data_IF_123746365229
#
_entry.id   IF_123746365229
#
_cell.length_a   1.000
_cell.length_b   1.000
_cell.length_c   1.000
_cell.angle_alpha   90.00
_cell.angle_beta   90.00
_cell.angle_gamma   90.00
#
_symmetry.space_group_name_H-M   'P 1'
#
loop_
_entity.id
_entity.type
_entity.pdbx_description
1 polymer ?
#
# COMPACT_ATOMS: atom_id res chain seq x y z
N UNK A 1 31.47 59.02 2.50
CA UNK A 1 30.78 57.88 1.65
C UNK A 1 30.77 58.64 0.31
N UNK A 2 30.70 57.41 -0.27
CA UNK A 2 30.90 57.74 -2.15
C UNK A 2 30.26 58.15 -2.61
N UNK A 3 30.73 59.26 -3.42
CA UNK A 3 29.75 60.32 -4.73
C UNK A 3 29.35 59.23 -6.01
N UNK A 4 29.19 60.36 -6.50
CA UNK A 4 28.82 60.18 -8.07
C UNK A 4 29.48 61.01 -9.25
N UNK A 5 29.38 61.05 -10.63
CA UNK A 5 29.88 61.42 -11.71
C UNK A 5 31.25 61.09 -12.09
N UNK A 6 31.68 61.14 -12.76
CA UNK A 6 31.67 61.91 -14.47
C UNK A 6 32.55 62.63 -15.35
N UNK A 7 32.09 62.46 -16.68
CA UNK A 7 32.73 63.16 -17.83
C UNK A 7 34.13 62.08 -18.11
N UNK A 8 35.12 62.53 -19.12
CA UNK A 8 34.44 62.07 -20.73
C UNK A 8 36.15 62.14 -21.85
N UNK A 9 36.49 61.75 -22.27
CA UNK A 9 37.36 61.84 -23.45
C UNK A 9 36.87 61.21 -24.37
N UNK A 10 37.22 61.20 -26.44
CA UNK A 10 37.78 62.74 -26.45
C UNK A 10 37.96 63.03 -27.84
N UNK A 11 37.97 62.09 -28.80
CA UNK A 11 38.69 62.05 -30.13
C UNK A 11 38.27 60.51 -31.31
N UNK A 12 37.39 61.41 -32.29
CA UNK A 12 37.76 61.60 -33.75
C UNK A 12 38.07 60.93 -34.41
N UNK A 13 36.95 60.31 -35.74
CA UNK A 13 36.20 61.37 -36.48
C UNK A 13 36.06 61.30 -38.25
N UNK A 14 35.47 62.01 -38.56
CA UNK A 14 34.89 61.83 -39.87
C UNK A 14 33.77 61.28 -40.52
N UNK A 15 33.21 61.92 -41.42
CA UNK A 15 31.54 61.92 -42.31
C UNK A 15 31.67 61.14 -43.63
N UNK A 16 30.58 61.12 -44.43
CA UNK A 16 29.80 61.25 -45.42
C UNK A 16 30.70 60.62 -47.11
N UNK A 17 29.95 59.53 -47.68
CA UNK A 17 29.75 59.24 -48.69
C UNK A 17 29.06 57.87 -49.11
N UNK A 18 28.76 57.58 -50.05
CA UNK A 18 27.49 58.46 -51.32
C UNK A 18 27.18 57.54 -52.63
N UNK A 19 26.53 56.71 -52.48
CA UNK A 19 25.61 56.44 -53.46
C UNK A 19 26.25 55.06 -54.94
N UNK A 20 25.02 54.79 -55.24
CA UNK A 20 24.66 52.96 -56.02
C UNK A 20 25.15 51.96 -56.04
N UNK A 21 24.63 51.04 -56.19
CA UNK A 21 23.14 50.91 -56.76
C UNK A 21 23.22 49.68 -58.41
N UNK A 22 22.57 48.66 -58.39
CA UNK A 22 22.06 48.33 -59.82
C UNK A 22 22.07 46.59 -58.64
N UNK A 23 20.91 45.80 -59.77
CA UNK A 23 21.24 44.40 -59.95
C UNK A 23 20.35 44.03 -60.84
N UNK A 24 20.50 42.74 -61.57
CA UNK A 24 19.06 41.69 -62.14
C UNK A 24 19.32 40.71 -61.99
N UNK A 25 18.46 39.36 -62.36
CA UNK A 25 18.56 37.94 -63.10
C UNK A 25 19.28 37.09 -64.49
N UNK A 26 19.19 36.03 -64.47
CA UNK A 26 18.41 34.92 -63.84
C UNK A 26 18.29 33.70 -63.90
N UNK A 27 17.07 32.59 -63.63
CA UNK A 27 16.91 31.37 -64.01
C UNK A 27 18.02 30.16 -64.16
N UNK A 28 17.00 29.13 -63.48
CA UNK A 28 17.12 27.80 -63.65
C UNK A 28 17.64 26.60 -64.47
N UNK A 29 18.06 25.52 -63.87
CA UNK A 29 17.70 24.16 -63.99
C UNK A 29 18.81 23.62 -65.40
N UNK A 30 19.24 22.45 -64.75
CA UNK A 30 19.14 21.24 -65.11
C UNK A 30 19.90 19.89 -63.96
N UNK A 31 19.65 18.66 -64.32
CA UNK A 31 19.64 17.73 -63.61
C UNK A 31 21.01 16.46 -63.64
N UNK A 32 21.19 16.46 -62.94
CA UNK A 32 22.46 14.76 -62.90
C UNK A 32 22.25 14.00 -61.99
N UNK A 33 21.37 12.25 -62.05
CA UNK A 33 21.92 11.23 -61.51
C UNK A 33 22.19 10.25 -62.42
N UNK A 34 22.89 9.21 -61.65
CA UNK A 34 22.29 7.90 -61.83
C UNK A 34 23.28 6.90 -60.72
N UNK A 35 21.59 5.47 -60.52
CA UNK A 35 21.55 4.50 -59.97
C UNK A 35 22.65 4.16 -58.63
N UNK A 36 21.75 2.90 -58.12
CA UNK A 36 22.10 2.19 -57.37
C UNK A 36 22.64 2.05 -55.57
N UNK A 37 22.05 1.97 -54.82
CA UNK A 37 21.16 0.43 -54.09
C UNK A 37 20.66 0.89 -53.13
N UNK A 38 19.61 -0.29 -52.64
CA UNK A 38 18.93 -0.41 -52.09
C UNK A 38 19.30 0.16 -50.41
N UNK A 39 18.75 0.76 -49.73
CA UNK A 39 18.09 1.28 -48.55
C UNK A 39 18.35 -0.05 -47.17
N UNK A 40 19.32 -0.06 -45.86
CA UNK A 40 18.65 -0.19 -44.96
C UNK A 40 18.00 0.58 -43.81
N UNK A 41 16.69 0.05 -43.83
CA UNK A 41 15.22 0.70 -43.15
C UNK A 41 15.69 0.19 -41.51
N UNK A 42 17.13 0.20 -41.47
CA UNK A 42 17.41 -0.88 -39.89
C UNK A 42 17.41 0.08 -38.75
N UNK A 43 18.12 1.33 -39.31
CA UNK A 43 18.95 2.13 -37.80
C UNK A 43 17.48 3.19 -37.48
N UNK A 44 16.26 2.46 -37.95
CA UNK A 44 14.99 2.94 -37.13
C UNK A 44 14.59 1.91 -36.12
N UNK A 45 14.99 0.54 -36.41
CA UNK A 45 14.48 -0.75 -35.96
C UNK A 45 15.25 -0.83 -34.44
N UNK A 46 16.69 -0.55 -34.29
CA UNK A 46 16.53 -1.26 -33.08
C UNK A 46 16.60 0.03 -32.03
N UNK A 47 16.03 1.23 -32.24
CA UNK A 47 15.24 2.13 -31.36
C UNK A 47 13.82 1.36 -30.88
N UNK A 48 13.41 0.60 -31.70
CA UNK A 48 12.11 -0.05 -30.99
C UNK A 48 12.28 -1.60 -30.08
N UNK A 49 13.83 -1.54 -29.57
CA UNK A 49 14.00 -2.21 -28.94
C UNK A 49 12.87 -2.43 -27.70
N UNK A 50 12.41 -3.17 -27.43
CA UNK A 50 10.90 -3.33 -27.34
C UNK A 50 10.92 -3.31 -25.90
N UNK A 51 9.60 -2.22 -25.08
CA UNK A 51 9.55 -1.46 -24.01
C UNK A 51 8.82 -2.81 -23.00
N UNK A 52 8.05 -3.80 -24.09
CA UNK A 52 6.99 -4.98 -23.15
C UNK A 52 8.43 -5.77 -22.94
N UNK A 53 9.26 -5.98 -24.01
CA UNK A 53 10.62 -7.36 -23.29
C UNK A 53 11.68 -6.90 -21.96
N UNK A 54 11.72 -5.38 -22.60
CA UNK A 54 12.58 -4.43 -21.47
C UNK A 54 11.99 -4.69 -20.18
N UNK A 55 10.39 -4.47 -19.99
CA UNK A 55 9.59 -4.72 -18.37
C UNK A 55 9.21 -6.43 -18.44
N UNK A 56 9.36 -6.77 -19.42
CA UNK A 56 9.35 -8.27 -18.58
C UNK A 56 10.79 -8.69 -18.36
N UNK A 57 12.13 -8.63 -18.93
CA UNK A 57 13.17 -8.58 -18.29
C UNK A 57 13.31 -8.09 -16.47
N UNK A 58 11.97 -6.49 -16.28
CA UNK A 58 12.25 -6.09 -15.03
C UNK A 58 11.47 -6.41 -13.98
N UNK A 59 10.74 -7.45 -14.44
CA UNK A 59 9.67 -8.61 -13.64
C UNK A 59 11.12 -9.31 -12.34
N UNK A 60 10.94 -9.20 -11.61
CA UNK A 60 11.59 -10.23 -10.41
C UNK A 60 10.71 -11.07 -10.13
N UNK A 61 10.32 -12.05 -10.50
CA UNK A 61 9.75 -13.21 -10.40
C UNK A 61 10.18 -14.38 -9.25
N UNK A 62 11.44 -14.33 -9.23
CA UNK A 62 11.95 -14.85 -8.03
C UNK A 62 11.53 -14.09 -6.70
N UNK A 63 11.68 -12.35 -6.68
CA UNK A 63 11.74 -11.76 -5.41
C UNK A 63 10.17 -12.07 -4.74
N UNK A 64 9.01 -12.11 -5.73
CA UNK A 64 7.63 -12.17 -6.01
C UNK A 64 7.66 -13.67 -5.32
N UNK A 65 7.93 -14.64 -6.07
CA UNK A 65 7.72 -16.06 -5.73
C UNK A 65 8.31 -16.19 -3.72
N UNK A 66 9.09 -15.56 -3.71
CA UNK A 66 10.22 -15.77 -2.22
C UNK A 66 9.07 -15.16 -0.96
N UNK A 67 8.56 -13.99 -2.04
CA UNK A 67 7.14 -12.94 -1.20
C UNK A 67 5.87 -14.31 -0.47
N UNK A 68 5.60 -14.93 -1.87
CA UNK A 68 4.94 -15.94 -1.45
C UNK A 68 4.62 -16.89 -0.44
N UNK A 69 5.93 -17.35 -1.06
CA UNK A 69 6.19 -18.78 -0.01
C UNK A 69 6.69 -18.50 1.42
N UNK A 70 7.02 -16.87 1.91
CA UNK A 70 7.21 -16.36 3.09
C UNK A 70 5.66 -15.99 3.75
N UNK A 71 4.93 -15.58 2.67
CA UNK A 71 3.53 -15.03 3.37
C UNK A 71 2.62 -15.92 3.60
N UNK A 72 2.79 -17.63 2.58
CA UNK A 72 2.01 -18.56 2.90
C UNK A 72 2.58 -19.48 4.61
N UNK A 73 4.04 -19.18 4.54
CA UNK A 73 4.52 -19.70 5.62
C UNK A 73 4.17 -18.85 7.02
N UNK A 74 4.26 -17.41 6.95
CA UNK A 74 3.64 -16.71 7.73
C UNK A 74 2.10 -16.51 8.15
N UNK A 75 1.42 -17.26 7.48
CA UNK A 75 -0.18 -17.84 7.31
C UNK A 75 -0.09 -19.12 8.64
N UNK A 76 0.48 -20.35 7.56
CA UNK A 76 0.36 -21.56 8.27
C UNK A 76 0.91 -22.25 9.42
N UNK A 77 2.80 -21.59 9.73
CA UNK A 77 3.32 -21.90 10.62
C UNK A 77 3.00 -21.30 12.06
N UNK A 78 2.81 -19.77 12.23
CA UNK A 78 2.85 -19.13 13.56
C UNK A 78 0.89 -19.74 14.19
N UNK A 79 0.45 -20.02 12.97
CA UNK A 79 -1.43 -20.77 13.72
C UNK A 79 -0.77 -22.09 13.97
N UNK A 80 -0.19 -22.73 13.30
CA UNK A 80 0.22 -23.80 13.49
C UNK A 80 1.15 -24.20 15.70
N UNK A 81 1.84 -23.29 15.48
CA UNK A 81 2.73 -22.86 16.73
C UNK A 81 1.64 -22.32 17.86
N UNK A 82 0.86 -21.70 17.96
CA UNK A 82 -0.05 -21.15 18.96
C UNK A 82 -1.18 -22.12 18.76
N UNK A 83 -1.74 -23.23 17.79
CA UNK A 83 -2.09 -24.21 18.41
C UNK A 83 -1.44 -25.00 18.89
N UNK A 84 -0.62 -25.25 18.31
CA UNK A 84 -0.03 -26.84 19.80
C UNK A 84 0.63 -26.14 20.69
N UNK A 85 0.93 -24.61 21.19
CA UNK A 85 0.83 -24.20 22.63
C UNK A 85 -0.33 -24.18 23.42
N UNK A 86 -1.78 -23.76 22.80
CA UNK A 86 -2.86 -23.86 23.30
C UNK A 86 -3.27 -25.12 23.79
N UNK A 87 -2.97 -26.31 23.07
CA UNK A 87 -3.83 -27.87 22.98
C UNK A 87 -2.51 -28.61 24.13
N UNK A 88 -1.13 -28.23 24.03
CA UNK A 88 0.02 -28.72 24.76
C UNK A 88 0.54 -27.98 25.78
N UNK A 89 0.09 -26.94 26.34
CA UNK A 89 0.31 -26.01 27.57
C UNK A 89 -0.08 -25.29 27.95
N UNK A 90 -1.61 -25.22 27.79
CA UNK A 90 -2.82 -25.00 28.15
C UNK A 90 -3.05 -24.24 30.10
N UNK A 91 -2.47 -24.61 30.50
CA UNK A 91 -2.54 -24.63 32.02
C UNK A 91 -1.60 -22.76 31.93
N UNK A 92 -0.12 -23.42 31.40
CA UNK A 92 0.92 -22.56 31.17
C UNK A 92 0.18 -21.02 30.44
N UNK A 93 -0.81 -21.27 29.22
CA UNK A 93 -1.24 -20.17 28.79
C UNK A 93 -2.07 -19.40 29.28
N UNK A 94 -3.09 -19.95 30.35
CA UNK A 94 -4.29 -19.99 31.05
C UNK A 94 -3.08 -18.50 32.01
N UNK A 95 -2.41 -19.02 32.48
CA UNK A 95 -1.46 -18.11 33.65
C UNK A 95 -0.64 -17.21 33.43
N UNK A 96 -0.48 -16.84 31.79
CA UNK A 96 0.18 -15.91 31.34
C UNK A 96 -1.20 -15.34 30.51
N UNK A 97 -2.23 -15.42 30.36
CA UNK A 97 -3.54 -14.78 30.20
C UNK A 97 -3.72 -14.36 30.97
N UNK A 98 -4.06 -15.07 32.28
CA UNK A 98 -5.00 -14.35 33.68
C UNK A 98 -4.23 -12.93 33.73
N UNK A 99 -2.96 -12.78 33.75
CA UNK A 99 -2.47 -11.70 34.30
C UNK A 99 -2.97 -9.90 33.01
N UNK A 100 -3.77 -10.60 32.24
CA UNK A 100 -4.51 -9.46 31.41
C UNK A 100 -5.81 -9.39 31.23
N UNK A 101 -6.37 -8.33 31.55
CA UNK A 101 -8.09 -8.49 31.40
C UNK A 101 -8.66 -8.72 30.52
N UNK A 102 -9.77 -9.34 30.24
CA UNK A 102 -10.26 -9.32 29.17
C UNK A 102 -10.45 -8.59 27.44
N UNK A 103 -10.86 -7.52 28.56
CA UNK A 103 -10.60 -5.98 27.23
C UNK A 103 -9.59 -6.12 26.84
N UNK A 104 -8.54 -5.98 27.50
CA UNK A 104 -6.73 -5.72 27.07
C UNK A 104 -6.65 -7.09 25.72
N UNK A 105 -6.95 -7.93 26.29
CA UNK A 105 -6.70 -9.34 25.59
C UNK A 105 -7.49 -8.83 23.86
N UNK A 106 -8.75 -8.31 23.83
CA UNK A 106 -9.52 -8.27 22.71
C UNK A 106 -9.27 -6.70 22.29
N UNK A 107 -8.46 -5.57 22.68
CA UNK A 107 -7.48 -4.84 22.44
C UNK A 107 -6.07 -5.13 21.61
N UNK A 108 -5.79 -6.27 21.95
CA UNK A 108 -4.02 -6.83 21.78
C UNK A 108 -4.61 -7.57 20.50
N UNK A 109 -5.65 -8.40 19.97
CA UNK A 109 -6.00 -9.11 19.44
C UNK A 109 -6.67 -8.43 18.31
N UNK A 110 -7.28 -7.43 17.93
CA UNK A 110 -7.98 -5.68 17.43
C UNK A 110 -6.51 -5.50 16.73
N UNK A 111 -5.58 -5.29 17.80
CA UNK A 111 -4.54 -4.59 16.89
C UNK A 111 -3.62 -5.23 16.44
N UNK A 112 -3.80 -6.23 16.79
CA UNK A 112 -2.65 -7.60 15.58
C UNK A 112 -3.41 -7.60 13.88
N UNK A 113 -5.01 -7.80 14.34
CA UNK A 113 -5.89 -7.94 13.12
C UNK A 113 -5.80 -6.81 11.94
N UNK A 114 -6.11 -5.43 13.19
CA UNK A 114 -5.68 -4.14 12.26
C UNK A 114 -4.68 -3.93 11.91
N UNK A 115 -3.65 -4.03 11.67
CA UNK A 115 -2.32 -3.51 11.52
C UNK A 115 -2.45 -4.69 10.48
N UNK A 116 -2.77 -6.12 10.11
CA UNK A 116 -2.51 -6.66 9.21
C UNK A 116 -3.31 -6.21 8.28
N UNK A 117 -4.40 -5.89 8.55
CA UNK A 117 -5.55 -5.57 7.69
C UNK A 117 -4.72 -4.10 6.72
N UNK A 118 -4.12 -2.89 7.25
CA UNK A 118 -3.92 -1.98 6.86
C UNK A 118 -2.45 -2.58 6.11
N UNK A 119 -1.77 -3.27 6.66
CA UNK A 119 -0.15 -3.62 5.58
C UNK A 119 -1.05 -4.49 4.69
N UNK A 120 -2.05 -4.91 4.71
CA UNK A 120 -2.80 -5.60 3.32
C UNK A 120 -3.25 -4.21 2.38
N UNK A 121 -3.69 -3.45 2.86
CA UNK A 121 -4.41 -1.79 2.18
C UNK A 121 -3.15 -1.19 1.20
N UNK A 122 -1.94 -1.27 2.47
CA UNK A 122 -0.66 -0.52 1.99
C UNK A 122 0.11 -1.22 0.74
N UNK A 123 0.08 -2.59 1.04
CA UNK A 123 0.89 -3.68 -0.39
C UNK A 123 0.00 -3.80 -1.18
N UNK A 124 -1.24 -3.30 -1.37
CA UNK A 124 -1.61 -3.03 -2.77
C UNK A 124 -1.26 -1.17 -3.10
N UNK A 125 -1.13 -0.60 -2.39
CA UNK A 125 -1.26 1.25 -2.36
C UNK A 125 0.43 1.16 -3.10
N UNK A 126 1.14 0.96 -2.36
CA UNK A 126 2.89 1.11 -2.38
C UNK A 126 3.24 -0.51 -2.70
N UNK A 127 2.68 -0.88 -3.89
CA UNK A 127 3.23 -2.77 -4.11
C UNK A 127 4.84 -2.54 -4.52
N UNK A 128 5.23 -1.72 -4.99
CA UNK A 128 6.92 -1.66 -5.21
C UNK A 128 7.62 -1.25 -4.04
N UNK A 129 7.38 -0.78 -2.93
CA UNK A 129 8.10 -0.91 -1.53
C UNK A 129 8.13 -2.72 -1.06
N UNK A 130 9.38 -2.74 -0.46
CA UNK A 130 9.49 -3.81 0.79
C UNK A 130 9.25 -3.70 2.47
N UNK A 131 9.13 -2.55 2.90
CA UNK A 131 8.77 -2.12 3.87
C UNK A 131 7.31 -2.47 4.35
N UNK A 132 6.44 -2.23 3.41
CA UNK A 132 4.88 -3.24 3.43
C UNK A 132 4.61 -4.41 3.81
N UNK A 133 5.42 -4.57 2.58
CA UNK A 133 5.46 -6.41 2.90
C UNK A 133 6.14 -6.93 3.91
N UNK A 134 7.36 -6.82 4.58
CA UNK A 134 7.85 -6.93 5.67
C UNK A 134 6.81 -6.87 6.92
N UNK A 135 6.24 -5.81 7.19
CA UNK A 135 4.90 -5.11 7.89
C UNK A 135 3.85 -6.16 7.83
N UNK A 136 3.62 -6.53 6.69
CA UNK A 136 2.44 -7.33 6.01
C UNK A 136 3.08 -9.04 6.47
N UNK A 137 3.93 -9.30 6.45
CA UNK A 137 4.56 -10.90 6.96
C UNK A 137 4.36 -10.70 8.48
N UNK A 138 5.23 -9.72 9.28
CA UNK A 138 5.20 -9.52 10.22
C UNK A 138 3.84 -9.56 10.88
N UNK A 139 2.81 -8.54 10.91
CA UNK A 139 1.31 -8.65 11.58
C UNK A 139 0.75 -10.20 11.02
N UNK A 140 0.59 -10.63 9.61
CA UNK A 140 -0.08 -11.50 9.51
C UNK A 140 0.71 -13.08 10.20
N UNK A 141 1.60 -12.93 10.48
CA UNK A 141 2.49 -13.80 11.97
C UNK A 141 2.02 -13.86 13.00
N UNK A 142 1.83 -12.48 13.41
CA UNK A 142 1.47 -12.25 14.67
C UNK A 142 0.09 -12.68 14.78
N UNK A 143 -0.79 -12.10 14.16
CA UNK A 143 -2.50 -12.13 13.83
C UNK A 143 -3.10 -13.62 13.65
N UNK A 144 -1.77 -14.21 13.31
CA UNK A 144 -2.53 -15.93 13.11
C UNK A 144 -1.67 -16.56 13.98
N UNK A 145 -0.47 -16.20 14.93
CA UNK A 145 -0.01 -16.64 16.04
C UNK A 145 -1.04 -16.34 17.08
N UNK A 146 -1.96 -15.11 17.20
CA UNK A 146 -3.09 -15.16 18.31
C UNK A 146 -4.45 -15.59 17.83
N UNK A 147 -4.89 -16.20 16.75
CA UNK A 147 -5.93 -16.88 16.23
C UNK A 147 -5.16 -18.62 16.42
N UNK A 148 -4.01 -18.92 16.19
CA UNK A 148 -3.67 -20.10 16.77
C UNK A 148 -3.84 -20.14 18.32
N UNK A 149 -2.93 -19.81 19.19
CA UNK A 149 -3.71 -19.25 20.61
C UNK A 149 -4.73 -19.45 21.42
N UNK A 150 -5.69 -18.92 20.53
CA UNK A 150 -7.13 -18.60 20.57
C UNK A 150 -8.12 -19.90 19.99
N UNK A 151 -7.42 -20.51 19.41
CA UNK A 151 -8.00 -21.44 18.35
C UNK A 151 -9.36 -20.92 17.86
N UNK A 152 -9.46 -20.08 17.07
CA UNK A 152 -10.23 -19.24 16.20
C UNK A 152 -10.85 -19.83 15.31
N UNK A 153 -11.90 -19.68 15.03
CA UNK A 153 -12.76 -20.70 14.37
C UNK A 153 -14.46 -20.09 14.31
N UNK A 154 -15.25 -19.81 13.61
CA UNK A 154 -16.74 -19.23 13.40
C UNK A 154 -17.24 -19.90 14.21
N UNK A 155 -17.45 -21.17 14.72
CA UNK A 155 -17.71 -21.57 15.83
C UNK A 155 -16.76 -21.96 17.18
N UNK A 156 -16.44 -20.85 17.75
CA UNK A 156 -14.99 -20.96 18.22
C UNK A 156 -15.71 -21.09 20.30
N UNK A 157 -16.51 -20.62 20.45
CA UNK A 157 -17.51 -20.56 21.32
C UNK A 157 -17.76 -22.14 22.12
N UNK A 158 -18.16 -23.30 21.43
CA UNK A 158 -17.64 -24.63 21.76
C UNK A 158 -16.43 -25.36 21.55
N UNK A 159 -15.30 -24.94 20.43
CA UNK A 159 -13.70 -25.44 20.39
C UNK A 159 -12.62 -24.72 21.28
N UNK A 160 -12.96 -23.21 22.34
CA UNK A 160 -12.60 -23.14 23.11
C UNK A 160 -12.57 -23.80 24.44
N UNK A 161 -13.87 -23.75 24.79
CA UNK A 161 -14.35 -24.29 26.17
C UNK A 161 -13.73 -25.80 26.51
N UNK A 162 -14.02 -26.31 25.27
CA UNK A 162 -13.19 -28.12 25.34
C UNK A 162 -11.62 -28.00 25.61
N UNK A 163 -10.68 -27.05 25.53
CA UNK A 163 -9.47 -26.66 25.85
C UNK A 163 -9.23 -26.03 26.52
N UNK A 164 -9.93 -25.20 27.21
CA UNK A 164 -9.65 -23.71 28.47
C UNK A 164 -10.68 -24.01 29.53
N UNK A 165 -11.70 -24.58 29.19
CA UNK A 165 -12.51 -25.33 30.15
C UNK A 165 -13.15 -23.96 31.18
N UNK A 166 -13.09 -23.27 32.28
CA UNK A 166 -13.80 -21.73 32.60
C UNK A 166 -13.01 -20.83 32.34
N UNK A 167 -11.72 -20.83 31.54
CA UNK A 167 -10.85 -19.98 31.75
C UNK A 167 -11.49 -19.59 29.92
N UNK A 168 -12.14 -19.94 29.26
CA UNK A 168 -12.48 -20.15 27.81
C UNK A 168 -12.77 -18.44 27.54
N UNK A 169 -13.36 -17.75 28.36
CA UNK A 169 -13.51 -16.43 28.11
C UNK A 169 -12.41 -15.13 28.02
N UNK A 170 -11.08 -15.92 28.12
CA UNK A 170 -9.53 -15.23 28.09
C UNK A 170 -9.43 -15.59 26.11
N UNK A 171 -9.83 -16.31 25.97
CA UNK A 171 -9.31 -17.14 24.25
C UNK A 171 -10.65 -16.51 23.39
N UNK A 172 -11.64 -16.66 23.58
CA UNK A 172 -13.37 -15.57 23.52
C UNK A 172 -13.28 -14.12 23.38
N UNK A 173 -12.31 -13.45 24.08
CA UNK A 173 -11.66 -12.23 23.96
C UNK A 173 -11.39 -11.84 23.18
N UNK A 174 -10.29 -12.68 22.80
CA UNK A 174 -9.33 -12.58 21.88
C UNK A 174 -9.95 -12.72 20.22
N UNK A 175 -10.66 -13.86 20.43
CA UNK A 175 -11.67 -14.17 19.05
C UNK A 175 -12.44 -13.03 18.58
N UNK A 176 -13.01 -12.36 19.53
CA UNK A 176 -13.97 -11.30 19.31
C UNK A 176 -12.95 -10.11 19.10
N UNK A 177 -11.77 -10.09 19.38
CA UNK A 177 -11.15 -8.65 18.73
C UNK A 177 -10.95 -8.88 17.50
N UNK A 178 -9.98 -9.95 16.92
CA UNK A 178 -10.36 -10.03 15.53
C UNK A 178 -10.85 -10.20 14.68
N UNK A 179 -12.62 -10.67 15.06
CA UNK A 179 -13.69 -10.38 14.40
C UNK A 179 -14.28 -9.03 14.35
N UNK A 180 -13.65 -8.18 15.14
CA UNK A 180 -14.23 -6.65 15.31
C UNK A 180 -13.37 -6.16 14.20
N UNK A 181 -12.24 -6.33 13.54
CA UNK A 181 -11.71 -5.87 12.79
C UNK A 181 -11.84 -6.59 11.60
N UNK A 182 -12.14 -7.88 11.24
CA UNK A 182 -12.74 -8.54 10.32
C UNK A 182 -14.03 -8.02 9.54
N UNK A 183 -15.19 -7.09 10.50
CA UNK A 183 -16.54 -6.87 10.71
C UNK A 183 -16.37 -5.44 10.20
N UNK A 184 -15.43 -4.24 11.13
CA UNK A 184 -14.95 -3.26 10.34
C UNK A 184 -14.68 -2.83 8.97
N UNK A 185 -13.36 -3.87 9.12
CA UNK A 185 -13.13 -3.98 7.95
C UNK A 185 -14.16 -4.00 6.60
N UNK A 186 -15.23 -4.90 6.71
CA UNK A 186 -16.68 -5.40 5.95
C UNK A 186 -17.55 -4.23 5.50
N UNK A 187 -17.71 -3.30 6.88
CA UNK A 187 -18.69 -2.52 6.68
C UNK A 187 -17.68 -1.33 5.94
N UNK A 188 -16.30 -0.94 6.32
CA UNK A 188 -16.07 0.23 5.64
C UNK A 188 -15.64 -0.51 4.03
N UNK A 189 -15.83 -1.68 3.73
CA UNK A 189 -15.67 -1.68 2.27
C UNK A 189 -16.87 -1.72 1.97
N UNK A 190 -17.84 -1.91 2.24
CA UNK A 190 -19.51 -1.17 1.84
C UNK A 190 -19.79 -0.67 1.50
N UNK A 191 -18.91 0.26 2.93
CA UNK A 191 -19.20 1.94 2.97
C UNK A 191 -18.90 2.33 1.56
N UNK A 192 -17.36 2.47 1.51
CA UNK A 192 -16.39 2.52 -0.05
C UNK A 192 -17.21 2.39 -1.13
N UNK A 193 -17.64 1.05 -1.42
CA UNK A 193 -18.13 0.62 -2.84
C UNK A 193 -19.75 1.62 -2.60
N UNK A 194 -20.85 1.97 -1.56
CA UNK A 194 -21.50 2.32 -1.88
C UNK A 194 -21.28 4.24 -2.33
N UNK A 195 -20.57 4.70 -1.44
CA UNK A 195 -20.18 6.11 -1.69
C UNK A 195 -19.55 5.74 -3.50
N UNK A 196 -18.65 4.88 -3.32
CA UNK A 196 -18.44 5.07 -5.45
C UNK A 196 -19.40 4.80 -6.13
N UNK A 197 -20.13 4.30 -5.92
CA UNK A 197 -21.60 3.92 -6.67
C UNK A 197 -22.68 5.25 -6.92
N UNK A 198 -23.15 5.54 -5.95
CA UNK A 198 -24.23 6.45 -5.94
C UNK A 198 -23.88 8.04 -5.36
N UNK A 199 -22.59 8.01 -4.87
CA UNK A 199 -22.25 9.79 -4.90
C UNK A 199 -21.79 10.29 -5.93
N UNK A 200 -22.14 11.24 -6.71
CA UNK A 200 -21.45 12.24 -7.94
C UNK A 200 -20.34 12.65 -7.83
N UNK A 201 -19.10 12.57 -8.35
CA UNK A 201 -17.90 13.13 -8.01
C UNK A 201 -17.47 14.13 -7.80
N UNK A 202 -18.79 15.09 -8.46
CA UNK A 202 -18.37 16.12 -7.27
C UNK A 202 -19.12 16.75 -6.43
N UNK A 203 -19.33 15.91 -5.80
CA UNK A 203 -20.09 16.16 -4.24
C UNK A 203 -18.49 15.90 -3.33
N UNK A 204 -18.73 17.04 -2.26
CA UNK A 204 -17.43 16.64 -1.05
C UNK A 204 -17.44 15.45 -0.21
N UNK A 205 -18.60 14.96 -0.58
CA UNK A 205 -18.56 13.06 0.09
C UNK A 205 -17.02 12.19 -0.46
N UNK A 206 -17.21 12.57 -2.04
CA UNK A 206 -15.88 12.43 -2.74
C UNK A 206 -14.73 12.08 -2.49
N UNK A 207 -14.32 13.16 -1.18
CA UNK A 207 -13.19 13.68 -0.29
C UNK A 207 -12.76 12.19 0.34
N UNK A 208 -14.16 11.49 1.11
CA UNK A 208 -13.95 10.67 1.82
C UNK A 208 -13.18 9.35 1.16
N UNK A 209 -13.13 9.08 -0.10
CA UNK A 209 -12.78 7.55 -1.20
C UNK A 209 -11.54 8.19 -1.91
N UNK A 210 -10.48 9.61 -1.20
CA UNK A 210 -9.21 9.49 -1.63
C UNK A 210 -8.21 9.13 -0.63
N UNK A 211 -7.80 7.75 -0.84
CA UNK A 211 -6.44 7.33 -0.16
C UNK A 211 -6.43 7.82 1.55
N UNK A 212 -5.53 9.53 1.84
CA UNK A 212 -5.74 9.16 3.28
C UNK A 212 -6.81 9.50 3.82
N UNK A 213 -8.00 9.67 3.35
CA UNK A 213 -9.32 10.30 3.86
C UNK A 213 -9.90 8.76 3.78
N UNK A 214 -9.59 7.74 3.11
CA UNK A 214 -10.51 6.76 3.00
C UNK A 214 -10.21 5.90 4.06
N UNK A 215 -8.49 5.88 4.63
CA UNK A 215 -7.54 5.26 5.39
C UNK A 215 -8.41 5.81 6.91
N UNK A 216 -8.47 7.12 7.50
CA UNK A 216 -9.34 7.38 8.30
C UNK A 216 -10.59 7.13 8.43
N UNK A 217 -11.74 7.12 7.48
CA UNK A 217 -12.91 6.66 7.58
C UNK A 217 -12.57 5.01 7.87
N UNK A 218 -11.65 4.29 7.45
CA UNK A 218 -11.91 2.62 8.08
C UNK A 218 -11.33 3.06 8.87
N UNK A 219 -10.31 3.81 9.71
CA UNK A 219 -9.77 3.47 10.89
C UNK A 219 -10.70 4.11 12.32
N UNK A 220 -11.85 4.98 11.98
CA UNK A 220 -13.00 5.29 13.24
C UNK A 220 -13.73 4.35 12.57
N UNK A 221 -14.60 3.42 11.73
CA UNK A 221 -15.05 2.64 11.55
C UNK A 221 -14.56 1.17 12.27
N UNK A 222 -13.44 1.22 12.54
CA UNK A 222 -12.42 -0.23 13.27
C UNK A 222 -12.78 0.54 14.48
N UNK A 223 -12.20 1.63 15.28
CA UNK A 223 -12.33 2.27 16.46
C UNK A 223 -13.60 2.17 16.97
N UNK A 224 -14.71 2.39 16.34
CA UNK A 224 -15.92 2.24 16.70
C UNK A 224 -16.06 0.41 16.94
N UNK A 225 -15.98 -0.46 16.32
CA UNK A 225 -16.21 -1.59 16.18
C UNK A 225 -15.46 -2.10 17.43
N UNK A 226 -14.57 -2.02 17.77
CA UNK A 226 -13.74 -2.45 18.92
C UNK A 226 -14.31 -1.65 19.82
N UNK A 227 -14.42 -0.39 20.06
CA UNK A 227 -15.63 0.30 21.30
C UNK A 227 -17.05 -0.45 21.18
N UNK A 228 -17.41 -0.97 20.76
CA UNK A 228 -18.69 -1.59 20.58
C UNK A 228 -17.99 -3.24 21.63
N UNK A 229 -17.37 -3.80 20.91
CA UNK A 229 -16.28 -4.99 21.82
C UNK A 229 -16.18 -4.96 23.15
N UNK A 230 -15.27 -4.00 23.70
CA UNK A 230 -15.00 -3.45 24.90
C UNK A 230 -16.04 -2.69 25.57
N UNK A 231 -17.14 -1.96 25.27
CA UNK A 231 -17.94 -1.70 26.11
C UNK A 231 -19.67 -2.34 25.91
N UNK A 232 -20.19 -2.60 24.46
CA UNK A 232 -21.32 -2.94 24.09
C UNK A 232 -21.72 -3.91 24.99
N UNK A 233 -20.95 -5.14 26.45
CA UNK A 233 -21.30 -6.21 26.69
C UNK A 233 -20.88 -7.20 25.87
N UNK A 234 -20.41 -7.37 25.09
CA UNK A 234 -20.62 -8.64 23.96
C UNK A 234 -19.20 -9.66 24.49
N UNK A 235 -18.11 -8.46 25.44
CA UNK A 235 -17.11 -9.08 26.30
C UNK A 235 -17.45 -9.94 28.23
N UNK A 236 -18.68 -9.77 27.84
CA UNK A 236 -19.97 -10.43 28.92
C UNK A 236 -20.85 -11.81 28.78
N UNK A 237 -20.89 -11.95 27.38
CA UNK A 237 -21.45 -13.02 27.09
C UNK A 237 -20.47 -14.01 26.52
N UNK A 238 -19.22 -14.22 26.84
CA UNK A 238 -17.92 -14.71 26.72
C UNK A 238 -17.48 -15.67 28.02
#
# INVERSE_FOLDING_TARGET
MTQQTGSTVGASGGSADGLQHTGYGPETTESQSPNSETAPAEAMTDRKLSLADIERKRSRPVSWVIFIVALLVAIIAPYGIGRSLAVRHTQTLIAYLDVFEPRGIAFLSWTAAFIAIVSIAMCVIEARSWTWRVILLLSVAAEQFIAGLCLLKMSFWYSTYVVFGDKAYLANAANLGIIAAGFGAVVFAVLFVAILVLVKKDSPLNMLTRSWAALSVFAVIEVLALVIVLFGGLLTMV
#
